data_IF_089237505133
#
_entry.id   IF_089237505133
#
_cell.length_a   1.000
_cell.length_b   1.000
_cell.length_c   1.000
_cell.angle_alpha   90.00
_cell.angle_beta   90.00
_cell.angle_gamma   90.00
#
_symmetry.space_group_name_H-M   'P 1'
#
loop_
_entity.id
_entity.type
_entity.pdbx_description
1 polymer ?
#
# COMPACT_ATOMS: atom_id res chain seq x y z
N UNK A 1 -37.45 31.67 2.63
CA UNK A 1 -36.53 33.21 2.09
C UNK A 1 -35.58 33.29 2.13
N UNK A 2 -34.53 33.28 0.92
CA UNK A 2 -33.76 33.71 1.05
C UNK A 2 -31.95 33.00 1.84
N UNK A 3 -31.11 32.81 1.13
CA UNK A 3 -30.77 33.68 -0.15
C UNK A 3 -29.58 32.32 -0.84
N UNK A 4 -29.20 32.41 -1.98
CA UNK A 4 -28.50 31.61 -2.67
C UNK A 4 -27.26 32.81 -3.13
N UNK A 5 -25.67 32.81 -2.93
CA UNK A 5 -24.71 33.37 -3.37
C UNK A 5 -24.09 32.91 -4.30
N UNK A 6 -23.62 33.57 -5.60
CA UNK A 6 -22.90 32.83 -6.94
C UNK A 6 -21.37 32.80 -6.49
N UNK A 7 -21.16 31.84 -6.78
CA UNK A 7 -19.50 32.00 -6.82
C UNK A 7 -19.35 31.61 -8.30
N UNK A 8 -18.47 33.10 -8.96
CA UNK A 8 -16.96 33.31 -9.45
C UNK A 8 -16.43 32.13 -10.56
N UNK A 9 -16.85 32.92 -11.99
CA UNK A 9 -15.75 32.46 -13.11
C UNK A 9 -14.38 32.75 -12.58
N UNK A 10 -13.60 31.62 -12.72
CA UNK A 10 -12.09 31.94 -12.60
C UNK A 10 -11.36 31.81 -14.13
N UNK A 11 -10.77 32.34 -14.43
CA UNK A 11 -10.13 32.67 -15.69
C UNK A 11 -8.82 31.57 -16.14
N UNK A 12 -8.69 31.37 -17.25
CA UNK A 12 -7.81 30.18 -18.11
C UNK A 12 -6.79 30.30 -17.37
N UNK A 13 -6.08 28.77 -17.36
CA UNK A 13 -4.89 28.40 -17.23
C UNK A 13 -4.12 28.61 -18.14
N UNK A 14 -2.82 29.56 -17.42
CA UNK A 14 -1.35 29.54 -18.57
C UNK A 14 -0.90 28.09 -18.67
N UNK A 15 -0.27 27.79 -19.78
CA UNK A 15 0.52 26.30 -20.15
C UNK A 15 1.66 26.56 -18.75
N UNK A 16 2.25 25.38 -18.71
CA UNK A 16 3.58 25.30 -18.12
C UNK A 16 4.81 25.29 -19.09
N UNK A 17 6.38 25.71 -18.88
CA UNK A 17 6.83 25.95 -19.59
C UNK A 17 7.43 24.70 -20.08
N UNK A 18 8.14 24.09 -21.44
CA UNK A 18 8.66 23.03 -21.57
C UNK A 18 9.81 22.40 -21.20
N UNK A 19 10.37 21.16 -20.95
CA UNK A 19 11.66 21.13 -20.54
C UNK A 19 12.28 20.05 -21.74
N UNK A 20 13.54 20.65 -21.93
CA UNK A 20 14.48 20.49 -22.94
C UNK A 20 14.37 18.75 -22.71
N UNK A 21 14.71 18.26 -24.46
CA UNK A 21 14.93 17.08 -24.74
C UNK A 21 16.11 16.36 -24.34
N UNK A 22 15.58 14.98 -23.81
CA UNK A 22 16.97 13.96 -23.75
C UNK A 22 17.49 13.23 -24.55
N UNK A 23 18.97 13.47 -25.23
CA UNK A 23 19.30 12.69 -26.70
C UNK A 23 18.73 11.10 -26.04
N UNK A 24 18.97 10.67 -26.62
CA UNK A 24 19.17 8.93 -26.52
C UNK A 24 20.25 8.31 -26.87
N UNK A 25 20.69 7.29 -25.96
CA UNK A 25 22.12 6.91 -26.16
C UNK A 25 21.85 5.62 -27.10
N UNK A 26 23.68 6.36 -27.80
CA UNK A 26 23.90 5.26 -29.44
C UNK A 26 23.89 4.20 -28.91
N UNK A 27 23.34 2.77 -30.30
CA UNK A 27 23.70 1.52 -29.74
C UNK A 27 25.13 0.79 -30.26
N UNK A 28 25.65 0.63 -29.08
CA UNK A 28 26.51 -0.37 -29.00
C UNK A 28 26.48 -1.76 -29.60
N UNK A 29 26.57 -2.09 -30.76
CA UNK A 29 26.75 -3.35 -31.68
C UNK A 29 28.00 -3.69 -31.39
N UNK A 30 28.09 -5.38 -30.59
CA UNK A 30 29.23 -6.31 -30.28
C UNK A 30 28.92 -7.52 -30.12
N UNK A 31 29.08 -8.29 -30.37
CA UNK A 31 29.07 -9.89 -30.19
C UNK A 31 29.32 -10.23 -28.65
N UNK A 32 28.22 -10.85 -27.94
CA UNK A 32 28.36 -11.69 -26.65
C UNK A 32 29.19 -12.60 -26.75
N UNK A 33 30.56 -12.34 -26.48
CA UNK A 33 31.67 -13.23 -25.87
C UNK A 33 31.14 -13.92 -24.57
N UNK A 34 30.60 -15.09 -24.29
CA UNK A 34 30.20 -15.86 -22.82
C UNK A 34 31.71 -15.98 -22.24
N UNK A 35 32.02 -15.20 -21.52
CA UNK A 35 32.74 -15.74 -20.28
C UNK A 35 32.46 -17.04 -19.58
N UNK A 36 33.55 -17.91 -19.20
CA UNK A 36 32.94 -19.27 -18.70
C UNK A 36 33.28 -18.65 -16.84
N UNK A 37 32.53 -19.27 -16.34
CA UNK A 37 32.63 -19.33 -15.18
C UNK A 37 33.66 -19.44 -14.31
N UNK A 38 34.81 -18.99 -13.22
CA UNK A 38 35.69 -19.55 -12.52
C UNK A 38 35.48 -20.56 -11.52
N UNK A 39 36.18 -21.33 -10.89
CA UNK A 39 35.78 -22.74 -10.17
C UNK A 39 35.87 -21.70 -8.82
N UNK A 40 34.82 -22.30 -8.26
CA UNK A 40 34.74 -22.12 -6.10
C UNK A 40 35.90 -22.35 -5.80
N UNK A 41 36.80 -21.30 -5.03
CA UNK A 41 37.82 -21.32 -4.08
C UNK A 41 37.52 -22.08 -2.84
N UNK A 42 38.25 -22.45 -2.11
CA UNK A 42 38.45 -23.15 -0.92
C UNK A 42 37.83 -22.42 0.44
N UNK A 43 36.86 -23.09 0.83
CA UNK A 43 36.51 -22.13 2.46
C UNK A 43 37.33 -22.51 3.55
N UNK A 44 37.15 -21.44 4.66
CA UNK A 44 38.34 -21.53 5.89
C UNK A 44 37.80 -22.28 6.41
N UNK A 45 39.20 -23.10 6.58
CA UNK A 45 38.99 -24.65 7.89
C UNK A 45 38.85 -24.42 9.16
N UNK A 46 38.20 -25.35 9.58
CA UNK A 46 38.04 -24.98 11.78
C UNK A 46 38.57 -24.72 11.92
N UNK A 47 38.54 -24.84 13.07
CA UNK A 47 39.71 -24.83 14.37
C UNK A 47 39.81 -26.00 15.24
N UNK A 48 40.42 -26.82 15.63
CA UNK A 48 40.93 -27.63 16.32
C UNK A 48 40.24 -28.04 17.87
N UNK A 49 39.43 -28.96 17.77
CA UNK A 49 39.14 -29.70 19.71
C UNK A 49 40.63 -29.87 20.27
N UNK A 50 40.53 -28.48 21.59
CA UNK A 50 41.41 -29.15 22.74
C UNK A 50 40.28 -30.08 23.95
N UNK A 51 41.05 -31.36 24.25
CA UNK A 51 40.26 -31.81 25.33
C UNK A 51 40.64 -31.46 26.66
N UNK A 52 39.92 -31.53 27.84
CA UNK A 52 40.37 -31.27 28.88
C UNK A 52 41.21 -32.37 29.74
N UNK A 53 42.43 -32.25 30.19
CA UNK A 53 43.49 -33.16 30.87
C UNK A 53 43.35 -32.64 32.65
N UNK A 54 42.59 -33.31 33.13
CA UNK A 54 42.61 -33.24 34.57
C UNK A 54 43.89 -33.52 35.12
N UNK A 55 43.79 -32.82 36.10
CA UNK A 55 45.31 -32.40 36.98
C UNK A 55 44.76 -32.37 38.03
N UNK A 56 45.14 -32.99 39.20
CA UNK A 56 44.93 -33.38 40.80
C UNK A 56 45.38 -32.37 41.60
N UNK A 57 44.71 -31.60 42.14
CA UNK A 57 45.09 -30.83 43.14
C UNK A 57 45.86 -31.39 44.34
N UNK A 58 47.25 -31.04 44.71
CA UNK A 58 48.13 -31.34 46.21
C UNK A 58 47.08 -30.28 47.14
N UNK A 59 46.96 -31.64 47.94
CA UNK A 59 46.50 -30.34 49.52
C UNK A 59 47.75 -30.41 50.40
N UNK A 60 48.25 -29.17 50.67
CA UNK A 60 48.93 -28.62 51.69
C UNK A 60 48.30 -28.63 53.50
N UNK A 61 48.08 -29.15 54.31
CA UNK A 61 47.53 -29.06 55.60
C UNK A 61 47.73 -27.93 56.44
N UNK A 62 46.96 -26.90 56.08
CA UNK A 62 47.15 -25.53 57.40
C UNK A 62 46.19 -26.16 58.38
N UNK A 63 47.11 -26.03 59.68
CA UNK A 63 46.53 -26.48 60.79
C UNK A 63 45.43 -25.50 61.35
N UNK A 64 44.41 -26.03 62.12
CA UNK A 64 43.57 -25.52 62.91
C UNK A 64 43.53 -24.47 63.81
N UNK A 65 44.10 -23.32 64.15
CA UNK A 65 43.96 -22.18 64.81
C UNK A 65 45.00 -20.88 64.73
N UNK A 66 44.07 -19.75 64.64
CA UNK A 66 45.06 -18.38 64.12
C UNK A 66 44.97 -18.19 62.80
N UNK A 67 43.98 -17.19 61.75
CA UNK A 67 43.52 -16.14 62.18
C UNK A 67 42.37 -16.05 61.70
N UNK A 68 41.20 -15.92 61.98
CA UNK A 68 39.95 -15.30 62.17
C UNK A 68 40.32 -13.40 62.03
N UNK A 69 39.99 -12.74 61.33
CA UNK A 69 40.04 -10.86 61.54
C UNK A 69 41.68 -10.82 61.02
N UNK A 70 41.60 -10.89 59.85
CA UNK A 70 41.88 -9.21 58.97
C UNK A 70 41.67 -9.67 57.44
N UNK A 71 41.21 -9.31 56.62
CA UNK A 71 40.77 -9.64 55.30
C UNK A 71 39.42 -9.04 54.59
N UNK A 72 38.85 -7.98 55.11
CA UNK A 72 37.74 -7.56 55.10
C UNK A 72 37.87 -6.24 54.35
N UNK A 73 38.68 -5.84 53.31
CA UNK A 73 38.89 -4.46 52.19
C UNK A 73 39.50 -4.69 50.89
N UNK A 74 39.53 -5.47 49.79
CA UNK A 74 39.34 -5.42 48.30
C UNK A 74 38.59 -5.95 47.59
N UNK A 75 37.71 -5.81 47.24
CA UNK A 75 36.74 -6.07 46.03
C UNK A 75 35.27 -5.75 45.70
N UNK A 76 35.79 -4.41 45.32
CA UNK A 76 34.92 -3.77 44.94
C UNK A 76 35.06 -3.14 43.05
N UNK A 77 34.53 -3.74 42.41
CA UNK A 77 33.98 -3.20 40.96
C UNK A 77 34.74 -4.52 39.93
N UNK A 78 34.13 -5.60 39.69
CA UNK A 78 34.08 -5.81 38.34
C UNK A 78 33.04 -6.77 37.84
N UNK A 79 32.31 -6.65 36.72
CA UNK A 79 30.89 -7.16 36.09
C UNK A 79 30.27 -7.07 37.06
N UNK A 80 29.13 -6.08 36.89
CA UNK A 80 27.48 -6.08 36.67
C UNK A 80 27.74 -6.58 34.94
N UNK A 81 26.79 -8.24 34.91
CA UNK A 81 26.59 -8.16 33.27
C UNK A 81 25.45 -6.61 33.05
N UNK A 82 26.11 -6.35 31.75
CA UNK A 82 24.92 -5.02 31.73
C UNK A 82 24.22 -6.10 30.64
N UNK A 83 22.97 -6.44 31.24
CA UNK A 83 21.92 -7.17 30.34
C UNK A 83 21.99 -5.84 29.12
N UNK A 84 22.66 -6.19 27.75
CA UNK A 84 21.97 -5.52 26.65
C UNK A 84 20.69 -6.60 26.52
N UNK A 85 19.52 -5.36 27.16
CA UNK A 85 18.39 -5.58 26.65
C UNK A 85 18.67 -5.66 25.33
N UNK A 86 18.33 -6.89 24.11
CA UNK A 86 17.96 -6.16 22.72
C UNK A 86 16.72 -5.33 22.50
N UNK A 87 17.62 -4.05 22.01
CA UNK A 87 16.54 -2.80 21.93
C UNK A 87 15.70 -3.72 20.88
N UNK A 88 14.63 -4.14 21.10
CA UNK A 88 13.27 -4.66 20.08
C UNK A 88 12.89 -3.10 19.89
N UNK A 89 13.48 -2.89 18.46
CA UNK A 89 12.74 -2.08 17.51
C UNK A 89 11.55 -1.81 17.71
N UNK A 90 11.33 -0.48 18.08
CA UNK A 90 9.72 -0.93 18.15
C UNK A 90 9.02 -0.70 16.45
N UNK A 91 8.24 -1.78 16.30
CA UNK A 91 7.69 -2.44 14.75
C UNK A 91 6.31 -2.04 14.62
N UNK A 92 5.93 -1.17 13.77
CA UNK A 92 4.51 -0.93 13.04
C UNK A 92 4.74 -1.63 11.90
N UNK A 93 3.48 -3.24 11.97
CA UNK A 93 3.12 -4.11 10.76
C UNK A 93 1.74 -3.18 9.51
N UNK A 94 1.76 -2.97 8.57
CA UNK A 94 1.00 -2.49 8.10
C UNK A 94 0.68 -3.45 7.07
N UNK A 95 -1.06 -3.23 5.94
CA UNK A 95 -1.31 -4.00 4.79
C UNK A 95 -1.67 -3.06 3.96
N UNK A 96 -0.82 -3.24 2.98
CA UNK A 96 -1.25 -1.94 1.63
C UNK A 96 -1.26 -2.65 0.46
N UNK A 97 -1.80 -1.57 -0.13
CA UNK A 97 -2.40 -2.01 -1.60
C UNK A 97 -0.91 -2.65 -2.93
N UNK A 98 0.24 -2.45 -2.35
CA UNK A 98 1.41 -2.94 -2.96
C UNK A 98 1.56 -1.74 -4.36
N UNK A 99 2.55 -2.17 -5.06
CA UNK A 99 3.29 -1.98 -6.14
C UNK A 99 3.01 0.12 -6.07
N UNK A 100 3.06 1.15 -7.06
CA UNK A 100 3.25 2.08 -6.81
C UNK A 100 1.99 2.78 -6.14
N UNK A 101 1.36 2.31 -5.10
CA UNK A 101 0.55 3.43 -4.29
C UNK A 101 1.31 2.94 -3.26
N UNK A 102 1.79 1.51 -2.89
CA UNK A 102 3.11 1.53 -1.29
C UNK A 102 4.23 1.98 -1.65
N UNK A 103 5.19 2.01 -3.07
CA UNK A 103 5.98 2.94 -3.40
C UNK A 103 5.73 4.51 -2.93
N UNK A 104 4.63 4.99 -3.10
CA UNK A 104 4.36 6.35 -2.69
C UNK A 104 4.45 6.45 -1.37
N UNK A 105 4.16 5.80 -0.21
CA UNK A 105 4.40 5.69 1.03
C UNK A 105 5.48 6.25 1.68
N UNK A 106 7.23 5.69 0.73
CA UNK A 106 8.47 5.39 1.33
C UNK A 106 8.81 7.22 1.64
N UNK A 107 8.65 8.02 0.85
CA UNK A 107 8.93 9.64 1.40
C UNK A 107 8.44 9.80 3.03
N UNK A 108 7.15 8.83 3.28
CA UNK A 108 7.04 9.23 4.78
C UNK A 108 7.43 8.34 5.64
N UNK A 109 7.44 6.87 5.72
CA UNK A 109 7.99 6.07 6.25
C UNK A 109 9.64 6.40 6.84
N UNK A 110 10.11 6.82 5.56
CA UNK A 110 11.71 7.16 5.84
C UNK A 110 11.90 8.05 7.00
N UNK A 111 11.84 9.20 6.45
CA UNK A 111 12.04 10.60 8.10
C UNK A 111 11.12 9.91 8.96
N UNK A 112 9.83 9.04 8.88
CA UNK A 112 9.32 8.87 10.80
C UNK A 112 9.85 7.87 11.37
N UNK A 113 10.98 6.61 10.50
CA UNK A 113 11.62 5.59 11.23
C UNK A 113 13.04 6.26 11.25
N UNK A 114 13.78 7.60 10.53
CA UNK A 114 14.58 8.49 11.19
C UNK A 114 14.59 9.28 12.81
N UNK A 115 13.13 9.94 12.52
CA UNK A 115 13.26 10.32 13.56
C UNK A 115 12.61 9.46 14.97
N UNK A 116 12.04 8.32 14.60
CA UNK A 116 11.49 7.98 16.13
C UNK A 116 12.24 6.20 15.86
N UNK A 117 13.46 6.05 15.52
CA UNK A 117 13.86 4.62 15.69
C UNK A 117 12.44 3.54 15.05
N UNK A 118 11.26 3.63 14.99
CA UNK A 118 10.52 2.87 14.68
C UNK A 118 10.24 2.32 13.52
N UNK A 119 10.50 1.20 13.06
CA UNK A 119 10.47 0.33 11.92
C UNK A 119 8.95 0.54 11.57
N UNK A 120 8.93 0.62 10.00
CA UNK A 120 7.89 0.31 9.30
C UNK A 120 7.76 -1.02 8.69
N UNK A 121 6.69 -1.81 9.23
CA UNK A 121 6.79 -3.36 8.18
C UNK A 121 5.58 -3.10 7.16
N UNK A 122 6.04 -3.16 5.89
CA UNK A 122 4.57 -3.60 4.74
C UNK A 122 4.30 -4.85 4.46
N UNK A 123 3.21 -5.11 4.20
CA UNK A 123 3.10 -6.43 3.71
C UNK A 123 1.99 -5.98 2.39
N UNK A 124 1.54 -6.65 1.52
CA UNK A 124 0.63 -6.78 0.84
C UNK A 124 0.66 -7.91 -0.78
N UNK A 125 -0.51 -8.24 -1.36
CA UNK A 125 -1.57 -7.10 -1.56
C UNK A 125 -3.03 -7.18 -0.04
N UNK A 126 -3.38 -6.11 -0.13
CA UNK A 126 -4.95 -5.79 0.97
C UNK A 126 -6.00 -6.05 0.55
N UNK A 127 -6.45 -7.76 0.44
CA UNK A 127 -7.77 -8.29 0.42
C UNK A 127 -8.50 -8.39 1.52
N UNK A 128 -10.05 -7.98 1.24
CA UNK A 128 -10.76 -7.65 2.29
C UNK A 128 -11.06 -9.33 2.85
N UNK A 129 -10.81 -9.96 2.29
CA UNK A 129 -11.55 -11.39 3.37
C UNK A 129 -9.92 -11.32 4.18
N UNK A 130 -8.86 -10.76 4.09
CA UNK A 130 -7.36 -10.60 4.90
C UNK A 130 -8.45 -10.24 6.08
N UNK A 131 -8.44 -8.83 6.03
CA UNK A 131 -8.68 -7.79 7.67
C UNK A 131 -9.57 -8.85 8.07
N UNK A 132 -10.76 -9.43 7.21
CA UNK A 132 -11.80 -10.06 8.31
C UNK A 132 -11.25 -11.35 9.26
N UNK A 133 -10.05 -11.96 8.56
CA UNK A 133 -9.33 -13.46 9.14
C UNK A 133 -8.55 -12.99 10.41
N UNK A 134 -8.16 -11.75 10.34
CA UNK A 134 -7.32 -11.14 10.93
C UNK A 134 -8.01 -10.55 12.02
N UNK A 135 -8.68 -9.90 12.42
CA UNK A 135 -9.75 -9.82 13.05
C UNK A 135 -10.73 -10.56 13.72
N UNK A 136 -10.80 -11.86 13.17
CA UNK A 136 -11.09 -13.32 13.48
C UNK A 136 -10.20 -13.85 14.46
N UNK A 137 -9.09 -14.04 13.75
CA UNK A 137 -8.51 -14.35 14.96
C UNK A 137 -7.99 -13.99 16.10
N UNK A 138 -8.12 -12.78 16.72
CA UNK A 138 -8.61 -12.10 17.75
C UNK A 138 -7.43 -11.19 18.44
N UNK A 139 -6.01 -11.11 17.54
CA UNK A 139 -4.65 -10.32 18.09
C UNK A 139 -3.89 -10.61 16.99
N UNK A 140 -4.02 -9.72 15.82
CA UNK A 140 -3.31 -9.38 14.41
C UNK A 140 -2.09 -9.10 14.81
N UNK A 141 -1.15 -9.46 14.70
CA UNK A 141 0.26 -8.59 14.87
C UNK A 141 0.38 -6.87 13.66
N UNK A 142 -0.70 -6.96 13.17
CA UNK A 142 -0.95 -5.86 12.58
C UNK A 142 -1.12 -4.60 13.10
N UNK A 143 -0.93 -3.51 12.73
CA UNK A 143 -1.72 -2.26 13.03
C UNK A 143 -2.56 -0.85 12.11
N UNK A 144 -2.14 -0.85 10.94
CA UNK A 144 -2.54 -0.51 10.11
C UNK A 144 -3.19 -1.18 8.78
N UNK A 145 -3.92 -1.04 8.27
CA UNK A 145 -4.79 -1.91 7.30
C UNK A 145 -5.36 -0.72 5.95
N UNK A 146 -4.32 -0.87 4.98
CA UNK A 146 -5.34 0.25 3.95
C UNK A 146 -6.49 -0.49 3.37
N UNK A 147 -7.87 0.31 3.16
CA UNK A 147 -9.09 -0.07 2.80
C UNK A 147 -9.32 0.91 1.92
N UNK A 148 -9.93 0.39 0.37
CA UNK A 148 -10.93 1.05 -0.52
C UNK A 148 -12.07 2.25 0.51
N UNK A 149 -12.19 2.82 0.15
CA UNK A 149 -13.66 4.07 1.10
C UNK A 149 -15.03 3.08 1.05
N UNK A 150 -15.00 2.09 -0.13
CA UNK A 150 -16.47 1.15 0.04
C UNK A 150 -16.20 0.24 0.93
N UNK A 151 -15.20 -0.15 0.86
CA UNK A 151 -14.15 -1.41 1.99
C UNK A 151 -14.61 -0.79 3.40
N UNK A 152 -14.00 0.19 3.56
CA UNK A 152 -14.43 0.87 5.17
C UNK A 152 -16.01 1.13 5.46
N UNK A 153 -16.89 1.10 4.51
CA UNK A 153 -18.03 1.43 4.85
C UNK A 153 -18.53 -0.61 5.17
N UNK A 154 -18.07 -1.39 4.71
CA UNK A 154 -18.37 -2.71 4.64
C UNK A 154 -17.49 -2.84 6.57
N UNK A 155 -16.40 -2.68 6.55
CA UNK A 155 -15.41 -2.80 7.57
C UNK A 155 -16.53 -2.53 8.76
N UNK A 156 -17.14 -0.94 8.87
CA UNK A 156 -17.64 -0.53 9.38
C UNK A 156 -18.79 -1.21 10.20
N UNK A 157 -20.00 -1.52 8.80
CA UNK A 157 -20.76 -2.85 9.35
C UNK A 157 -20.66 -4.06 9.65
N UNK A 158 -19.11 -4.40 9.46
CA UNK A 158 -18.69 -5.80 10.12
C UNK A 158 -18.13 -5.75 11.62
N UNK A 159 -17.80 -4.69 12.00
CA UNK A 159 -17.33 -4.45 13.37
C UNK A 159 -15.82 -4.89 13.07
N UNK A 160 -15.35 -4.80 12.07
CA UNK A 160 -13.85 -4.86 11.67
C UNK A 160 -12.61 -3.70 12.00
N UNK A 161 -12.79 -2.76 12.41
CA UNK A 161 -12.26 -1.31 12.39
C UNK A 161 -12.80 -0.79 13.79
N UNK A 162 -11.44 -0.01 14.22
CA UNK A 162 -11.67 0.93 15.35
C UNK A 162 -12.04 2.57 14.83
N UNK A 163 -12.72 2.88 16.05
CA UNK A 163 -12.76 4.30 16.25
C UNK A 163 -10.68 4.77 16.03
N UNK A 164 -10.70 5.94 14.99
CA UNK A 164 -9.97 6.73 15.23
C UNK A 164 -9.78 7.84 16.63
N UNK A 165 -8.63 7.72 16.83
CA UNK A 165 -8.73 8.94 17.89
C UNK A 165 -7.96 9.96 17.15
N UNK A 166 -8.92 11.23 16.69
CA UNK A 166 -8.50 12.35 16.09
C UNK A 166 -7.82 13.34 16.60
N UNK A 167 -7.74 13.23 18.11
CA UNK A 167 -7.08 14.58 18.97
C UNK A 167 -5.54 13.57 18.82
N UNK A 168 -5.33 12.44 19.35
CA UNK A 168 -4.16 11.82 19.30
C UNK A 168 -3.30 11.83 17.89
N UNK A 169 -4.06 12.04 16.49
CA UNK A 169 -3.89 11.83 15.12
C UNK A 169 -3.27 13.19 14.91
N UNK A 170 -3.98 14.34 15.26
CA UNK A 170 -3.57 15.72 14.85
C UNK A 170 -3.46 16.21 13.86
N UNK A 171 -3.81 15.76 12.69
CA UNK A 171 -3.15 15.89 11.36
C UNK A 171 -3.42 17.45 11.07
N UNK A 172 -1.84 17.76 9.90
CA UNK A 172 -2.11 18.82 9.03
C UNK A 172 -3.82 19.02 8.61
N UNK A 173 -4.42 20.52 8.39
CA UNK A 173 -5.01 20.37 7.05
C UNK A 173 -5.47 19.46 6.04
N UNK A 174 -6.45 18.81 6.59
CA UNK A 174 -7.03 17.57 5.10
C UNK A 174 -8.27 17.76 4.86
N UNK A 175 -8.67 17.75 4.05
CA UNK A 175 -9.82 17.30 3.04
C UNK A 175 -10.98 17.14 4.05
N UNK A 176 -11.95 17.34 4.16
CA UNK A 176 -13.11 16.95 5.37
C UNK A 176 -13.81 15.93 5.00
N UNK A 177 -13.89 15.41 3.71
CA UNK A 177 -14.07 13.74 3.75
C UNK A 177 -13.04 13.06 3.50
N UNK A 178 -11.68 13.31 4.25
CA UNK A 178 -10.82 12.31 4.47
C UNK A 178 -10.49 11.58 5.71
N UNK A 179 -11.24 13.11 6.41
CA UNK A 179 -11.37 12.81 7.74
C UNK A 179 -12.25 12.09 8.35
N UNK A 180 -12.60 10.24 8.31
CA UNK A 180 -13.92 9.26 8.56
C UNK A 180 -13.54 8.93 10.18
N UNK A 181 -14.78 8.78 10.72
CA UNK A 181 -14.61 8.18 12.14
C UNK A 181 -13.98 6.92 13.01
N UNK A 182 -13.89 6.09 11.52
CA UNK A 182 -12.88 5.24 11.62
C UNK A 182 -11.89 4.55 10.51
N UNK A 183 -11.49 6.11 9.70
CA UNK A 183 -10.29 5.97 8.66
C UNK A 183 -9.85 7.35 8.40
N UNK A 184 -8.51 7.26 8.18
CA UNK A 184 -8.10 8.75 7.38
C UNK A 184 -7.83 8.32 5.61
N UNK A 185 -8.11 9.11 5.29
CA UNK A 185 -7.62 9.53 3.62
C UNK A 185 -6.30 9.64 3.79
N UNK A 186 -5.51 9.09 3.31
CA UNK A 186 -4.10 9.21 2.63
C UNK A 186 -3.43 9.32 1.17
N UNK A 187 -4.48 8.62 0.61
CA UNK A 187 -4.29 9.32 -0.88
C UNK A 187 -5.61 9.19 -1.37
N UNK A 188 -5.70 9.87 -2.69
CA UNK A 188 -6.93 10.19 -3.55
C UNK A 188 -6.08 9.37 -5.16
N UNK A 189 -7.10 8.73 -5.82
CA UNK A 189 -6.86 8.05 -7.00
C UNK A 189 -8.60 8.59 -7.74
N UNK A 190 -8.54 8.32 -8.94
CA UNK A 190 -9.54 8.42 -9.84
C UNK A 190 -9.83 7.17 -10.59
N UNK A 191 -11.13 6.78 -10.65
CA UNK A 191 -10.94 5.68 -11.85
C UNK A 191 -11.10 6.07 -12.99
N UNK A 192 -9.91 6.24 -14.25
CA UNK A 192 -10.53 6.82 -15.45
C UNK A 192 -10.49 6.40 -16.50
N UNK A 193 -11.01 6.53 -17.51
CA UNK A 193 -10.71 5.80 -18.36
C UNK A 193 -9.37 6.20 -19.77
N UNK A 194 -8.69 4.91 -20.02
CA UNK A 194 -7.89 5.31 -20.55
C UNK A 194 -7.65 4.24 -21.85
N UNK A 195 -7.26 4.75 -22.96
CA UNK A 195 -6.79 3.68 -24.23
C UNK A 195 -5.74 3.90 -24.94
N UNK A 196 -5.46 2.47 -25.91
CA UNK A 196 -4.39 3.10 -26.56
C UNK A 196 -3.98 4.28 -27.39
N UNK A 197 -3.21 5.04 -27.54
CA UNK A 197 -2.45 6.22 -28.33
C UNK A 197 -3.18 6.06 -29.98
N UNK A 198 -3.11 4.78 -30.10
CA UNK A 198 -3.92 4.26 -31.51
C UNK A 198 -5.55 4.22 -31.66
N UNK A 199 -6.09 4.31 -30.51
CA UNK A 199 -7.32 3.72 -30.19
C UNK A 199 -8.44 5.54 -30.73
N UNK A 200 -9.02 5.33 -30.82
CA UNK A 200 -10.14 6.27 -31.13
C UNK A 200 -10.55 7.07 -29.89
N UNK A 201 -9.96 8.33 -29.63
CA UNK A 201 -10.03 8.72 -28.01
C UNK A 201 -11.62 8.74 -27.44
N UNK A 202 -11.56 8.34 -26.27
CA UNK A 202 -13.07 8.42 -25.33
C UNK A 202 -13.10 9.44 -24.50
N UNK A 203 -14.27 10.91 -24.46
CA UNK A 203 -14.81 11.68 -24.27
C UNK A 203 -15.95 11.29 -22.76
N UNK A 204 -16.40 10.55 -22.39
CA UNK A 204 -17.31 9.76 -21.91
C UNK A 204 -17.42 8.32 -21.60
N UNK A 205 -18.23 8.46 -20.23
CA UNK A 205 -18.55 6.93 -19.91
C UNK A 205 -19.67 6.13 -20.79
N UNK A 206 -20.38 7.21 -21.51
CA UNK A 206 -21.27 6.65 -22.91
C UNK A 206 -20.09 5.83 -23.80
N UNK A 207 -19.07 6.92 -24.21
CA UNK A 207 -18.10 6.30 -25.61
C UNK A 207 -17.72 5.01 -24.80
N UNK A 208 -16.98 4.71 -23.73
CA UNK A 208 -16.50 3.81 -23.48
C UNK A 208 -17.20 2.42 -23.26
N UNK A 209 -18.81 2.69 -23.32
CA UNK A 209 -19.75 1.58 -23.52
C UNK A 209 -20.12 1.38 -24.74
N UNK A 210 -19.80 2.37 -25.76
CA UNK A 210 -20.45 2.40 -26.82
C UNK A 210 -19.24 1.10 -27.89
N UNK A 211 -19.67 0.00 -28.25
CA UNK A 211 -18.54 -0.97 -28.98
C UNK A 211 -18.91 -0.45 -30.64
N UNK A 212 -19.91 0.22 -30.65
CA UNK A 212 -20.04 0.15 -32.53
C UNK A 212 -19.56 1.58 -33.23
N UNK A 213 -19.22 2.68 -32.67
CA UNK A 213 -18.45 3.82 -32.38
C UNK A 213 -17.31 3.74 -32.20
N UNK A 214 -16.83 2.93 -31.18
CA UNK A 214 -15.48 2.73 -30.52
C UNK A 214 -15.05 1.12 -30.21
N UNK A 215 -15.23 0.48 -31.38
CA UNK A 215 -14.59 -0.85 -31.73
C UNK A 215 -13.50 -1.50 -30.77
N UNK A 216 -13.08 -2.12 -30.45
CA UNK A 216 -11.63 -3.23 -29.46
C UNK A 216 -12.62 -3.75 -27.97
N UNK A 217 -11.53 -4.18 -27.64
CA UNK A 217 -11.81 -5.35 -26.18
C UNK A 217 -11.21 -3.96 -25.01
N UNK A 218 -12.19 -4.21 -24.23
CA UNK A 218 -12.00 -3.54 -22.48
C UNK A 218 -11.57 -4.62 -21.81
N UNK A 219 -11.35 -3.54 -20.82
CA UNK A 219 -11.33 -3.62 -19.41
C UNK A 219 -11.78 -3.48 -18.40
N UNK A 220 -12.15 -4.08 -17.00
CA UNK A 220 -12.79 -3.31 -16.23
C UNK A 220 -12.27 -3.69 -14.81
N UNK A 221 -12.60 -3.29 -13.52
CA UNK A 221 -12.59 -3.54 -12.52
C UNK A 221 -13.54 -4.48 -12.37
N UNK A 222 -13.14 -5.73 -11.26
CA UNK A 222 -13.88 -6.47 -11.06
C UNK A 222 -14.81 -5.87 -9.74
N UNK A 223 -15.49 -4.80 -9.44
CA UNK A 223 -15.41 -3.81 -8.45
C UNK A 223 -16.97 -3.57 -8.90
N UNK A 224 -17.97 -3.86 -7.67
CA UNK A 224 -19.38 -3.18 -7.85
C UNK A 224 -19.62 -1.40 -8.57
N UNK A 225 -18.41 -0.91 -8.31
CA UNK A 225 -18.93 0.77 -8.28
C UNK A 225 -18.67 0.81 -10.13
N UNK A 226 -18.00 -0.06 -10.42
CA UNK A 226 -18.13 0.01 -12.18
C UNK A 226 -20.01 0.15 -12.33
N UNK A 227 -20.43 -0.06 -11.63
CA UNK A 227 -22.04 -0.19 -11.74
C UNK A 227 -22.85 1.25 -11.69
N UNK A 228 -21.92 2.20 -11.30
CA UNK A 228 -22.25 3.80 -11.17
C UNK A 228 -21.58 4.13 -13.01
N UNK A 229 -20.72 3.81 -13.18
CA UNK A 229 -20.15 3.76 -14.54
C UNK A 229 -21.20 3.79 -15.69
N UNK A 230 -21.75 2.64 -15.56
CA UNK A 230 -22.72 1.73 -16.38
C UNK A 230 -23.85 2.65 -16.40
N UNK A 231 -23.97 3.07 -14.90
CA UNK A 231 -25.69 3.63 -15.56
C UNK A 231 -25.42 5.60 -16.02
N UNK A 232 -24.15 5.81 -15.62
CA UNK A 232 -23.62 7.13 -16.49
C UNK A 232 -23.61 6.72 -17.71
N UNK A 233 -22.92 5.76 -18.31
CA UNK A 233 -23.03 5.21 -19.49
C UNK A 233 -24.51 5.12 -20.23
N UNK A 234 -24.88 4.58 -19.78
CA UNK A 234 -27.22 5.01 -19.97
C UNK A 234 -27.51 6.27 -19.61
N UNK A 235 -26.55 7.26 -19.44
CA UNK A 235 -27.40 8.63 -19.42
C UNK A 235 -27.98 8.91 -18.04
N UNK A 236 -27.62 8.32 -17.07
CA UNK A 236 -28.15 8.77 -15.68
C UNK A 236 -27.42 10.06 -15.19
N UNK A 237 -27.92 11.11 -14.86
CA UNK A 237 -27.67 12.02 -14.24
C UNK A 237 -26.47 11.70 -12.94
N UNK A 238 -25.24 13.07 -13.31
CA UNK A 238 -24.18 12.07 -11.91
C UNK A 238 -24.95 12.26 -10.36
N UNK A 239 -25.84 13.48 -10.24
CA UNK A 239 -26.42 13.78 -9.22
C UNK A 239 -27.75 13.19 -8.99
N UNK A 240 -28.28 12.18 -10.19
CA UNK A 240 -29.37 11.44 -9.81
C UNK A 240 -29.17 9.77 -9.57
N UNK A 241 -27.76 9.36 -9.34
CA UNK A 241 -26.76 8.42 -9.34
C UNK A 241 -27.49 7.64 -8.48
N UNK A 242 -27.74 8.04 -7.13
CA UNK A 242 -27.99 7.41 -5.43
C UNK A 242 -29.40 7.60 -5.27
N UNK A 243 -30.13 6.03 -4.91
CA UNK A 243 -29.45 4.95 -5.06
C UNK A 243 -29.62 4.22 -6.44
N UNK A 244 -28.49 3.54 -6.16
CA UNK A 244 -28.65 2.80 -7.74
C UNK A 244 -29.20 2.21 -8.10
N UNK A 245 -29.82 2.42 -9.30
CA UNK A 245 -30.86 1.34 -10.19
C UNK A 245 -30.12 0.12 -10.38
N UNK A 246 -29.37 -0.66 -9.83
CA UNK A 246 -29.24 -2.03 -9.83
C UNK A 246 -29.60 -2.80 -11.08
N UNK A 247 -31.05 -2.96 -11.44
CA UNK A 247 -31.09 -3.90 -12.42
C UNK A 247 -31.22 -2.72 -13.61
N UNK A 248 -30.90 -1.90 -13.74
CA UNK A 248 -30.93 -1.03 -15.01
C UNK A 248 -29.10 -1.29 -15.09
N UNK A 249 -27.99 -1.20 -14.47
CA UNK A 249 -26.58 -1.07 -14.08
C UNK A 249 -26.44 -2.50 -14.76
N UNK A 250 -27.16 -3.79 -14.44
CA UNK A 250 -26.68 -4.75 -14.69
C UNK A 250 -27.36 -5.19 -16.38
N UNK A 251 -28.12 -4.76 -16.74
CA UNK A 251 -28.94 -4.60 -18.35
C UNK A 251 -27.82 -4.02 -18.87
N UNK A 252 -26.95 -2.82 -19.01
CA UNK A 252 -25.78 -2.48 -19.34
C UNK A 252 -24.65 -3.26 -19.12
N UNK A 253 -24.47 -3.81 -18.03
CA UNK A 253 -22.90 -4.63 -17.89
C UNK A 253 -23.37 -5.96 -18.23
N UNK A 254 -24.37 -6.36 -18.75
CA UNK A 254 -24.36 -7.54 -19.67
C UNK A 254 -24.44 -7.34 -21.08
N UNK A 255 -24.89 -6.01 -21.95
CA UNK A 255 -24.73 -5.55 -22.77
C UNK A 255 -22.71 -5.65 -23.38
N UNK A 256 -22.10 -4.76 -22.61
CA UNK A 256 -20.57 -4.38 -22.90
C UNK A 256 -20.10 -6.11 -22.60
N UNK A 257 -20.22 -6.52 -21.60
CA UNK A 257 -19.45 -8.28 -21.34
C UNK A 257 -18.89 -8.78 -22.37
N UNK A 258 -19.48 -8.75 -23.37
CA UNK A 258 -18.64 -9.91 -24.68
C UNK A 258 -17.56 -9.10 -25.41
N UNK A 259 -17.60 -7.36 -24.96
CA UNK A 259 -16.18 -6.90 -25.25
C UNK A 259 -15.47 -6.65 -24.69
N UNK A 260 -15.59 -7.07 -23.15
CA UNK A 260 -14.45 -6.92 -21.93
C UNK A 260 -13.76 -8.61 -22.06
N UNK A 261 -12.31 -8.44 -22.27
CA UNK A 261 -11.29 -9.31 -22.24
C UNK A 261 -10.90 -10.12 -20.77
N UNK A 262 -10.81 -9.15 -20.47
CA UNK A 262 -10.50 -9.43 -18.93
C UNK A 262 -11.10 -8.14 -17.70
N UNK A 263 -11.70 -9.23 -16.57
CA UNK A 263 -12.39 -8.15 -15.12
C UNK A 263 -10.88 -8.21 -14.63
N UNK A 264 -10.03 -7.11 -14.29
CA UNK A 264 -9.12 -7.21 -13.68
C UNK A 264 -9.42 -7.35 -11.86
N UNK A 265 -8.27 -7.78 -11.09
CA UNK A 265 -8.25 -7.73 -9.91
C UNK A 265 -7.15 -6.74 -9.50
N UNK A 266 -6.50 -6.63 -10.09
CA UNK A 266 -5.28 -6.07 -9.45
C UNK A 266 -4.97 -4.51 -10.33
N UNK A 267 -4.41 -3.39 -9.79
CA UNK A 267 -4.58 -1.99 -10.43
C UNK A 267 -3.50 -2.18 -11.65
N UNK A 268 -2.01 -3.31 -11.55
CA UNK A 268 -1.22 -3.05 -12.59
C UNK A 268 -1.12 -3.95 -13.70
N UNK A 269 -2.67 -4.52 -13.94
CA UNK A 269 -3.20 -5.41 -14.78
C UNK A 269 -3.86 -4.28 -16.15
N UNK A 270 -4.32 -3.16 -16.27
CA UNK A 270 -4.83 -2.37 -17.30
C UNK A 270 -3.70 -1.78 -17.90
N UNK A 271 -2.94 -1.34 -16.93
CA UNK A 271 -1.48 -0.34 -18.46
C UNK A 271 -0.74 -1.62 -19.21
N UNK A 272 -0.96 -2.98 -18.73
CA UNK A 272 -0.15 -3.93 -19.62
C UNK A 272 -0.71 -4.44 -20.41
N UNK A 273 -2.05 -4.50 -20.11
CA UNK A 273 -3.29 -4.74 -21.28
C UNK A 273 -3.45 -4.25 -22.25
N UNK A 274 -3.03 -2.98 -22.34
CA UNK A 274 -3.19 -1.98 -22.86
C UNK A 274 -1.81 -1.65 -23.90
N UNK A 275 -0.52 -2.44 -23.08
CA UNK A 275 0.58 -1.91 -23.67
C UNK A 275 0.63 -3.48 -24.93
N UNK A 276 0.10 -4.31 -24.24
CA UNK A 276 0.46 -5.94 -25.05
C UNK A 276 -1.04 -5.73 -25.77
N UNK A 277 -1.68 -4.57 -25.98
CA UNK A 277 -2.57 -4.53 -27.22
C UNK A 277 -3.93 -5.60 -27.20
N UNK A 278 -4.25 -6.28 -26.03
CA UNK A 278 -4.74 -7.10 -25.55
C UNK A 278 -6.28 -6.43 -25.44
N UNK A 279 -6.35 -5.28 -24.72
CA UNK A 279 -7.25 -3.91 -24.73
C UNK A 279 -6.93 -3.24 -25.35
N UNK A 280 -8.25 -2.22 -26.46
CA UNK A 280 -8.05 -1.14 -26.53
C UNK A 280 -8.13 0.16 -25.98
N UNK A 281 -9.49 -0.28 -24.55
CA UNK A 281 -9.79 0.82 -24.04
C UNK A 281 -9.93 0.25 -22.54
N UNK A 282 -9.62 0.53 -21.45
CA UNK A 282 -9.21 0.36 -19.74
C UNK A 282 -10.03 1.28 -18.92
N UNK A 283 -10.88 1.14 -18.46
CA UNK A 283 -11.14 1.29 -16.81
C UNK A 283 -9.91 1.23 -15.88
N UNK A 284 -9.25 1.96 -15.68
CA UNK A 284 -7.82 2.45 -14.39
C UNK A 284 -7.76 3.09 -13.93
N UNK A 285 -7.25 2.57 -12.57
CA UNK A 285 -6.70 3.86 -11.51
C UNK A 285 -5.63 4.72 -12.29
N UNK A 286 -6.25 6.05 -11.97
CA UNK A 286 -5.22 7.06 -12.55
C UNK A 286 -3.95 6.93 -12.22
N UNK A 287 -3.42 6.62 -11.02
CA UNK A 287 -2.06 6.13 -10.59
C UNK A 287 -0.74 4.92 -11.83
N UNK A 288 -1.78 4.69 -12.39
CA UNK A 288 -1.21 3.29 -13.09
C UNK A 288 -1.41 3.13 -14.12
N UNK A 289 -1.92 4.84 -14.70
CA UNK A 289 -1.49 5.24 -16.54
C UNK A 289 -1.22 6.48 -16.89
N UNK A 290 -1.60 7.54 -15.39
CA UNK A 290 -0.56 8.85 -15.96
C UNK A 290 0.72 8.59 -16.24
N UNK A 291 1.44 9.20 -17.09
CA UNK A 291 2.50 9.79 -17.40
C UNK A 291 3.26 8.49 -18.67
N UNK A 292 2.39 7.04 -18.82
CA UNK A 292 2.73 5.82 -19.35
C UNK A 292 2.93 6.13 -21.19
N UNK A 293 3.93 5.83 -21.81
CA UNK A 293 4.15 6.05 -22.74
C UNK A 293 3.09 4.65 -23.74
N UNK A 294 2.34 5.66 -25.08
CA UNK A 294 1.41 4.78 -25.82
C UNK A 294 0.23 4.71 -24.69
N UNK A 295 -0.05 5.28 -23.68
CA UNK A 295 -1.12 5.85 -23.03
C UNK A 295 -2.09 6.86 -23.07
N UNK A 296 -3.01 7.23 -23.61
CA UNK A 296 -4.30 8.27 -23.53
C UNK A 296 -4.78 7.74 -22.41
N UNK A 297 -5.68 8.94 -21.82
CA UNK A 297 -6.43 9.03 -20.56
C UNK A 297 -7.36 10.14 -20.65
N UNK A 298 -8.47 9.72 -19.90
CA UNK A 298 -9.47 11.23 -19.19
C UNK A 298 -8.97 12.07 -18.21
N UNK A 299 -9.21 13.14 -18.28
CA UNK A 299 -8.86 14.18 -17.24
C UNK A 299 -10.20 14.25 -16.37
N UNK A 300 -10.54 13.21 -16.10
CA UNK A 300 -11.93 13.11 -15.09
C UNK A 300 -12.06 13.69 -13.59
N UNK A 301 -12.95 13.83 -13.24
CA UNK A 301 -13.05 15.28 -11.93
C UNK A 301 -13.29 14.36 -10.91
N UNK A 302 -13.92 12.58 -10.90
CA UNK A 302 -14.06 12.06 -9.90
C UNK A 302 -13.17 11.14 -9.41
N UNK A 303 -13.09 11.91 -8.12
CA UNK A 303 -11.93 11.04 -7.03
C UNK A 303 -12.60 10.53 -5.92
N UNK A 304 -11.80 9.46 -5.82
CA UNK A 304 -12.49 8.56 -5.04
C UNK A 304 -11.07 8.63 -3.67
N UNK A 305 -10.94 8.26 -2.73
CA UNK A 305 -10.16 8.16 -1.35
C UNK A 305 -9.42 6.96 -0.99
N UNK A 306 -8.40 6.53 -0.99
CA UNK A 306 -8.16 4.98 0.25
C UNK A 306 -8.09 5.63 1.43
N UNK A 307 -8.99 5.01 1.92
CA UNK A 307 -8.97 5.36 3.77
C UNK A 307 -8.01 4.29 3.85
N UNK A 308 -6.71 4.57 4.98
CA UNK A 308 -6.30 3.52 5.78
C UNK A 308 -7.17 3.87 7.11
N UNK A 309 -7.31 2.67 7.47
CA UNK A 309 -7.98 2.14 9.02
C UNK A 309 -7.08 2.00 9.61
N UNK A 310 -7.17 2.25 11.28
CA UNK A 310 -6.48 1.56 12.33
C UNK A 310 -7.12 -0.21 12.78
N UNK A 311 -6.42 -0.91 12.07
CA UNK A 311 -7.02 -2.33 12.24
C UNK A 311 -6.39 -3.53 13.66
N UNK A 312 -7.29 -3.85 14.25
CA UNK A 312 -8.65 -3.73 14.15
C UNK A 312 -9.23 -4.07 15.96
N UNK A 313 -10.21 -4.17 15.91
CA UNK A 313 -11.23 -4.68 17.63
C UNK A 313 -10.67 -5.20 18.05
N UNK A 314 -9.62 -5.55 19.27
CA UNK A 314 -9.69 -6.97 20.03
C UNK A 314 -10.97 -7.72 20.35
N UNK A 315 -11.57 -8.61 20.14
CA UNK A 315 -12.77 -9.56 20.73
C UNK A 315 -12.98 -9.31 22.28
N UNK A 316 -12.14 -8.83 22.74
CA UNK A 316 -12.22 -8.68 24.47
C UNK A 316 -12.72 -7.06 24.61
N UNK A 317 -13.08 -5.95 23.80
CA UNK A 317 -13.31 -4.68 23.98
C UNK A 317 -12.41 -4.40 24.51
N UNK A 318 -11.01 -4.73 24.82
CA UNK A 318 -9.77 -4.23 25.75
C UNK A 318 -9.29 -3.26 24.89
N UNK A 319 -9.59 -2.00 24.72
CA UNK A 319 -8.05 -1.14 23.87
C UNK A 319 -6.90 -1.61 24.15
N UNK A 320 -5.79 -1.47 22.92
CA UNK A 320 -4.70 -1.93 22.71
C UNK A 320 -3.99 -0.68 23.56
N UNK A 321 -3.07 -1.11 24.77
CA UNK A 321 -2.05 0.02 25.23
C UNK A 321 -1.52 0.39 24.35
N UNK A 322 -1.45 1.96 24.00
CA UNK A 322 -1.03 2.95 23.37
C UNK A 322 0.58 2.79 23.05
N UNK A 323 0.77 2.48 21.80
CA UNK A 323 2.69 2.59 21.84
C UNK A 323 2.81 2.86 20.59
#
# INVERSE_FOLDING_TARGET
>A
MAGCCPMGRTPPARPWPARPACSPPSPRTGPFRRQPRPPPGPGPAAPPRTTPTRQRSQTMPVTRRQAFLAGSAFSLALARPALLRAQTVPEIRMIEAGGASGESMEPYIKPFTAATGTRVVRESPNPFGKLRTLVQAGNPPITLFEVGATALEQAKALDLVEPLDWEAINPNPIFPEARQPMGLGWQYYSTLMAWRSDAKPLQSWADFFNTKDFPGRRTMQDRPYMLAFALLADGVAPDKLYPLDLNRAFRVMERIKPSVAVWWAAGAQPPQLLKDNEVQYAASYSGRVAGQAGISYTSTRERWTAPTSWCPRAPTGRPRRRR
#
